data_IF_399243321864
#
_entry.id   IF_399243321864
#
_cell.length_a   1.000
_cell.length_b   1.000
_cell.length_c   1.000
_cell.angle_alpha   90.00
_cell.angle_beta   90.00
_cell.angle_gamma   90.00
#
_symmetry.space_group_name_H-M   'P 1'
#
loop_
_entity.id
_entity.type
_entity.pdbx_description
1 polymer ?
#
# COMPACT_ATOMS: atom_id res chain seq x y z
N UNK A 1 -2.56 3.49 -55.99
CA UNK A 1 -2.71 4.66 -54.88
C UNK A 1 -3.03 3.92 -53.71
N UNK A 2 -2.30 3.93 -52.94
CA UNK A 2 -2.16 3.50 -51.69
C UNK A 2 -2.28 4.07 -50.48
N UNK A 3 -3.91 4.58 -50.05
CA UNK A 3 -3.66 5.26 -48.99
C UNK A 3 -3.92 3.88 -47.59
N UNK A 4 -2.37 3.79 -46.74
CA UNK A 4 -2.09 3.63 -45.68
C UNK A 4 -2.96 4.46 -44.48
N UNK A 5 -3.87 3.77 -43.36
CA UNK A 5 -4.78 4.10 -42.68
C UNK A 5 -3.76 5.01 -41.64
N UNK A 6 -3.54 6.35 -41.18
CA UNK A 6 -2.87 7.26 -40.47
C UNK A 6 -2.95 6.85 -38.56
N UNK A 7 -2.26 5.93 -38.55
CA UNK A 7 -2.39 5.50 -36.98
C UNK A 7 -2.36 7.06 -36.34
N UNK A 8 -3.60 6.94 -35.74
CA UNK A 8 -3.48 8.04 -34.77
C UNK A 8 -2.58 7.85 -33.58
N UNK A 9 -1.91 9.02 -33.54
CA UNK A 9 -0.59 8.90 -32.34
C UNK A 9 -1.94 9.21 -30.76
N UNK A 10 -2.52 8.32 -30.00
CA UNK A 10 -2.92 8.73 -28.75
C UNK A 10 -1.40 9.38 -28.08
N UNK A 11 -1.64 10.81 -27.48
CA UNK A 11 -0.81 11.13 -26.60
C UNK A 11 -0.73 9.80 -25.58
N UNK A 12 1.12 10.07 -24.56
CA UNK A 12 1.02 9.26 -23.88
C UNK A 12 0.22 9.06 -22.50
N UNK A 13 -0.63 10.12 -22.59
CA UNK A 13 -1.71 11.03 -21.41
C UNK A 13 -2.61 9.61 -21.50
N UNK A 14 -3.35 9.87 -22.81
CA UNK A 14 -4.57 9.29 -23.54
C UNK A 14 -4.78 7.96 -23.18
N UNK A 15 -3.46 6.90 -23.51
CA UNK A 15 -2.69 5.64 -23.04
C UNK A 15 -2.88 5.15 -21.81
N UNK A 16 -2.41 6.28 -20.99
CA UNK A 16 -2.80 5.82 -19.14
C UNK A 16 -3.69 5.81 -18.73
N UNK A 17 -4.87 6.93 -19.20
CA UNK A 17 -5.62 7.00 -18.95
C UNK A 17 -6.99 6.11 -19.57
N UNK A 18 -6.73 5.31 -20.85
CA UNK A 18 -7.26 4.72 -20.95
C UNK A 18 -7.29 2.88 -20.12
N UNK A 19 -5.76 2.93 -19.93
CA UNK A 19 -5.37 1.62 -19.18
C UNK A 19 -5.72 1.94 -17.41
N UNK A 20 -5.96 2.88 -17.23
CA UNK A 20 -6.47 3.24 -15.36
C UNK A 20 -8.03 2.88 -15.86
N UNK A 21 -8.96 3.83 -16.63
CA UNK A 21 -10.34 3.48 -16.77
C UNK A 21 -10.43 2.03 -16.41
N UNK A 22 -10.03 0.91 -17.33
CA UNK A 22 -10.23 -0.22 -17.41
C UNK A 22 -9.06 -1.25 -15.76
N UNK A 23 -9.06 -1.00 -15.55
CA UNK A 23 -8.68 -1.37 -14.10
C UNK A 23 -9.35 -1.46 -13.02
N UNK A 24 -9.65 -2.26 -12.45
CA UNK A 24 -11.01 -2.85 -11.52
C UNK A 24 -10.17 -2.28 -10.33
N UNK A 25 -9.04 -1.45 -10.10
CA UNK A 25 -8.76 -0.99 -8.47
C UNK A 25 -8.87 0.43 -8.80
N UNK A 26 -9.68 1.20 -10.66
CA UNK A 26 -9.68 2.35 -10.93
C UNK A 26 -11.25 2.74 -10.50
N UNK A 27 -12.47 1.65 -10.18
CA UNK A 27 -13.35 1.59 -10.16
C UNK A 27 -13.76 1.31 -8.45
N UNK A 28 -12.80 1.01 -7.64
CA UNK A 28 -12.89 0.58 -6.08
C UNK A 28 -12.46 2.66 -5.91
N UNK A 29 -11.33 3.06 -6.25
CA UNK A 29 -10.90 4.33 -5.77
C UNK A 29 -11.83 5.48 -6.15
N UNK A 30 -12.83 5.07 -7.78
CA UNK A 30 -13.82 6.09 -8.17
C UNK A 30 -15.07 6.06 -7.00
N UNK A 31 -15.49 4.72 -6.48
CA UNK A 31 -16.66 3.75 -5.62
C UNK A 31 -16.22 4.79 -4.44
N UNK A 32 -14.72 4.66 -3.96
CA UNK A 32 -14.32 5.10 -2.70
C UNK A 32 -14.58 6.42 -2.11
N UNK A 33 -14.45 7.19 -3.46
CA UNK A 33 -14.01 8.93 -3.13
C UNK A 33 -15.73 9.02 -3.59
N UNK A 34 -16.34 8.81 -4.52
CA UNK A 34 -17.84 9.34 -4.75
C UNK A 34 -18.74 8.39 -3.90
N UNK A 35 -18.30 8.02 -2.34
CA UNK A 35 -19.38 6.96 -1.59
C UNK A 35 -20.51 7.99 -1.28
N UNK A 36 -20.46 9.44 -0.77
CA UNK A 36 -21.32 10.12 0.12
C UNK A 36 -22.66 10.42 -0.91
N UNK A 37 -21.83 10.41 -2.36
CA UNK A 37 -23.17 11.04 -3.49
C UNK A 37 -23.69 10.10 -4.43
N UNK A 38 -22.56 8.50 -4.19
CA UNK A 38 -23.74 7.61 -5.10
C UNK A 38 -23.82 6.50 -3.73
N UNK A 39 -23.88 6.54 -2.60
CA UNK A 39 -24.91 5.63 -2.04
C UNK A 39 -26.16 6.71 -1.60
N UNK A 40 -27.34 5.50 -1.65
CA UNK A 40 -28.71 6.26 -1.11
C UNK A 40 -28.75 6.35 0.29
N UNK A 41 -27.91 5.56 1.30
CA UNK A 41 -28.34 5.24 2.43
C UNK A 41 -26.88 6.45 3.33
N UNK A 42 -26.56 7.27 3.21
CA UNK A 42 -25.18 7.90 3.90
C UNK A 42 -25.21 7.00 5.40
N UNK A 43 -26.17 7.49 5.94
CA UNK A 43 -26.25 6.81 7.37
C UNK A 43 -26.35 5.64 7.85
N UNK A 44 -26.47 4.76 6.83
CA UNK A 44 -25.89 3.28 7.04
C UNK A 44 -24.92 2.87 7.20
N UNK A 45 -24.00 3.86 7.03
CA UNK A 45 -22.31 4.06 6.97
C UNK A 45 -21.92 3.48 8.42
N UNK A 46 -22.39 3.94 9.40
CA UNK A 46 -22.26 4.16 10.98
C UNK A 46 -22.73 3.13 11.82
N UNK A 47 -22.93 4.20 12.66
CA UNK A 47 -24.30 3.44 13.99
C UNK A 47 -25.73 3.64 13.91
N UNK A 48 -26.13 3.33 12.59
CA UNK A 48 -27.32 2.98 12.26
C UNK A 48 -27.88 0.94 12.87
N UNK A 49 -29.13 2.04 13.06
CA UNK A 49 -29.52 0.46 13.62
C UNK A 49 -31.44 0.40 13.67
N UNK A 50 -31.93 -0.30 12.66
CA UNK A 50 -33.60 -0.43 12.54
C UNK A 50 -33.50 -1.48 12.38
N UNK A 51 -34.13 -2.36 13.34
CA UNK A 51 -34.20 -4.34 13.36
C UNK A 51 -35.23 -4.33 12.65
N UNK A 52 -36.35 -3.45 12.44
CA UNK A 52 -37.87 -3.44 11.65
C UNK A 52 -37.49 -3.91 10.05
N UNK A 53 -35.91 -3.47 9.85
CA UNK A 53 -35.63 -3.55 8.20
C UNK A 53 -34.54 -4.66 8.56
N UNK A 54 -34.23 -5.28 9.36
CA UNK A 54 -33.50 -6.62 9.60
C UNK A 54 -32.91 -7.43 8.88
N UNK A 55 -32.56 -8.00 7.51
CA UNK A 55 -32.53 -9.23 6.54
C UNK A 55 -33.56 -9.05 5.63
N UNK A 56 -33.77 -7.98 5.02
CA UNK A 56 -34.43 -7.68 4.00
C UNK A 56 -33.53 -8.17 2.75
N UNK A 57 -34.36 -9.39 2.29
CA UNK A 57 -33.34 -9.70 0.93
C UNK A 57 -33.52 -8.29 -0.43
N UNK A 58 -32.87 -8.51 -1.03
CA UNK A 58 -32.67 -7.59 -1.86
C UNK A 58 -33.43 -6.94 -2.92
N UNK A 59 -33.56 -5.70 -3.41
CA UNK A 59 -34.89 -4.78 -3.35
C UNK A 59 -34.42 -3.78 -4.18
N UNK A 60 -35.04 -3.17 -5.14
CA UNK A 60 -34.83 -1.28 -5.80
C UNK A 60 -34.63 -0.70 -4.61
N UNK A 61 -34.97 -0.88 -3.26
CA UNK A 61 -34.73 0.04 -1.81
C UNK A 61 -33.53 0.07 -1.66
N UNK A 62 -33.31 -1.19 -1.32
CA UNK A 62 -31.84 -1.92 -1.04
C UNK A 62 -31.32 -2.90 -1.89
N UNK A 63 -30.46 -2.27 -2.91
CA UNK A 63 -29.91 -3.48 -3.82
C UNK A 63 -29.53 -4.60 -3.57
N UNK A 64 -28.77 -4.78 -2.33
CA UNK A 64 -28.15 -5.54 -1.95
C UNK A 64 -28.60 -6.18 -0.42
N UNK A 65 -29.69 -6.07 0.02
CA UNK A 65 -30.17 -6.17 0.80
C UNK A 65 -29.96 -5.12 2.35
N UNK A 66 -30.57 -6.15 3.42
CA UNK A 66 -30.22 -5.25 4.74
C UNK A 66 -29.33 -6.19 5.36
N UNK A 67 -28.74 -5.92 6.26
CA UNK A 67 -27.86 -6.88 7.53
C UNK A 67 -28.67 -6.87 8.41
N UNK A 68 -28.03 -7.46 9.74
CA UNK A 68 -28.68 -7.94 10.49
C UNK A 68 -29.07 -6.97 11.87
N UNK A 69 -28.60 -5.71 11.32
CA UNK A 69 -29.06 -4.54 12.40
C UNK A 69 -30.00 -3.37 11.16
N UNK A 70 -30.36 -4.08 10.24
CA UNK A 70 -31.24 -3.30 9.23
C UNK A 70 -30.37 -2.06 8.06
N UNK A 71 -28.90 -2.24 7.95
CA UNK A 71 -28.47 -0.79 7.56
C UNK A 71 -28.52 -1.84 6.06
N UNK A 72 -28.54 -0.88 4.99
CA UNK A 72 -28.32 -1.04 3.78
C UNK A 72 -26.51 -1.62 3.13
N UNK A 73 -26.73 -2.97 2.99
CA UNK A 73 -25.20 -3.85 2.33
C UNK A 73 -24.73 -3.31 1.29
N UNK A 74 -25.17 -2.67 0.34
CA UNK A 74 -24.72 -2.00 -0.97
C UNK A 74 -24.03 -0.87 -0.11
N UNK A 75 -24.95 0.54 0.19
CA UNK A 75 -24.06 1.17 1.09
C UNK A 75 -22.84 1.12 1.73
N UNK A 76 -23.32 0.40 2.77
CA UNK A 76 -21.99 -0.19 3.64
C UNK A 76 -20.39 -0.74 3.09
N UNK A 77 -20.73 -1.48 1.89
CA UNK A 77 -19.63 -2.46 0.86
C UNK A 77 -19.04 -0.53 0.23
N UNK A 78 -19.70 0.19 -0.19
CA UNK A 78 -19.09 1.20 -0.84
C UNK A 78 -18.39 1.89 -0.06
N UNK A 79 -18.74 1.88 1.62
CA UNK A 79 -18.04 2.88 2.45
C UNK A 79 -16.57 1.91 2.92
N UNK A 80 -16.81 0.76 2.92
CA UNK A 80 -15.74 -0.66 3.13
C UNK A 80 -14.36 -0.15 2.15
N UNK A 81 -14.92 0.39 1.01
CA UNK A 81 -13.67 0.54 0.00
C UNK A 81 -13.14 1.47 0.71
N UNK A 82 -13.46 2.57 0.95
CA UNK A 82 -12.99 3.95 1.45
C UNK A 82 -12.18 3.97 2.85
N UNK A 83 -12.95 2.78 3.58
CA UNK A 83 -12.01 2.34 4.62
C UNK A 83 -11.02 1.89 4.51
N UNK A 84 -10.88 0.57 4.00
CA UNK A 84 -9.76 0.21 3.03
C UNK A 84 -8.78 0.80 2.55
N UNK A 85 -9.38 1.76 1.66
CA UNK A 85 -7.95 2.77 1.11
C UNK A 85 -7.22 3.93 2.09
N UNK A 86 -8.37 4.08 2.72
CA UNK A 86 -7.57 4.72 3.56
C UNK A 86 -6.33 4.20 4.96
N UNK A 87 -6.87 2.96 4.71
CA UNK A 87 -5.91 1.89 5.94
C UNK A 87 -4.85 1.53 4.57
N UNK A 88 -4.96 1.16 4.16
CA UNK A 88 -3.90 0.88 2.75
C UNK A 88 -2.97 1.99 2.39
N UNK A 89 -2.85 3.67 2.61
CA UNK A 89 -2.14 4.19 2.45
C UNK A 89 -1.42 4.87 3.70
N UNK A 90 -2.61 4.98 4.77
CA UNK A 90 -1.87 5.07 6.32
C UNK A 90 -0.84 4.28 6.50
N UNK A 91 -1.26 2.64 6.32
CA UNK A 91 -0.19 1.74 7.03
C UNK A 91 1.32 1.74 5.87
N UNK A 92 1.28 1.87 4.71
CA UNK A 92 2.23 1.99 3.67
C UNK A 92 2.97 3.64 3.83
N UNK A 93 2.73 4.85 4.22
CA UNK A 93 3.01 5.78 4.88
C UNK A 93 3.76 5.64 5.92
N UNK A 94 3.75 4.47 6.55
CA UNK A 94 4.16 4.40 7.73
C UNK A 94 5.37 3.28 7.57
N UNK A 95 4.80 2.27 7.04
CA UNK A 95 5.88 0.95 6.41
C UNK A 95 6.89 1.43 5.45
N UNK A 96 6.51 2.42 4.73
CA UNK A 96 7.89 2.28 3.56
C UNK A 96 8.80 3.33 3.21
N UNK A 97 8.64 4.24 4.28
CA UNK A 97 9.72 5.34 5.09
C UNK A 97 10.73 4.69 5.50
N UNK A 98 10.26 3.89 6.56
CA UNK A 98 11.18 3.02 7.80
C UNK A 98 11.83 2.02 7.21
N UNK A 99 11.00 1.28 6.53
CA UNK A 99 11.31 -0.22 5.69
C UNK A 99 12.68 0.65 4.72
N UNK A 100 12.24 1.39 3.80
CA UNK A 100 13.37 1.89 2.85
C UNK A 100 14.43 2.56 3.40
N UNK A 101 14.27 3.05 4.83
CA UNK A 101 15.70 3.69 4.87
C UNK A 101 16.19 2.72 5.85
N UNK A 102 15.86 1.81 7.08
CA UNK A 102 16.61 0.61 7.11
C UNK A 102 17.11 0.24 6.18
N UNK A 103 16.38 -0.75 5.14
CA UNK A 103 17.49 -1.61 3.80
C UNK A 103 18.50 -0.61 3.40
N UNK A 104 18.49 0.56 3.11
CA UNK A 104 18.96 1.32 2.44
C UNK A 104 20.31 1.21 3.64
N UNK A 105 20.51 1.78 4.39
CA UNK A 105 21.50 1.44 5.31
C UNK A 105 21.59 0.34 5.86
N UNK A 106 21.56 -0.39 5.95
CA UNK A 106 21.54 -1.96 6.14
C UNK A 106 22.87 -2.39 4.92
N UNK A 107 21.87 -2.31 3.53
CA UNK A 107 22.73 -2.78 2.18
C UNK A 107 23.93 -2.14 1.77
N UNK A 108 24.07 -0.42 2.20
CA UNK A 108 25.36 0.40 2.02
C UNK A 108 26.11 0.09 2.83
N UNK A 109 25.91 -0.28 4.12
CA UNK A 109 26.72 -0.53 5.39
C UNK A 109 27.33 -1.93 5.36
N UNK A 110 26.76 -2.91 4.20
CA UNK A 110 26.81 -4.27 4.48
C UNK A 110 28.08 -4.90 5.32
N UNK A 111 28.12 -5.91 5.46
CA UNK A 111 28.93 -5.96 6.51
C UNK A 111 30.16 -5.70 8.21
N UNK A 112 29.07 -4.64 8.35
CA UNK A 112 29.21 -3.82 9.50
C UNK A 112 28.17 -4.06 10.09
N UNK A 113 28.90 -3.42 11.79
CA UNK A 113 27.25 -3.95 13.21
C UNK A 113 25.98 -3.16 12.47
N UNK A 114 26.13 -2.32 11.57
CA UNK A 114 24.80 -1.62 11.31
C UNK A 114 23.92 -2.54 10.61
N UNK A 115 24.53 -2.93 9.94
CA UNK A 115 24.08 -4.57 8.77
C UNK A 115 23.11 -5.32 9.57
N UNK A 116 24.19 -6.06 10.62
CA UNK A 116 23.99 -6.92 11.22
C UNK A 116 22.86 -6.80 12.26
N UNK A 117 22.89 -5.40 12.78
CA UNK A 117 21.75 -4.85 14.19
C UNK A 117 20.06 -5.09 13.10
N UNK A 118 20.36 -4.00 11.74
CA UNK A 118 19.41 -3.90 11.35
C UNK A 118 18.83 -5.32 10.88
N UNK A 119 19.65 -6.27 9.88
CA UNK A 119 18.82 -7.40 9.81
C UNK A 119 18.56 -9.06 10.76
N UNK A 120 19.38 -8.39 11.97
CA UNK A 120 18.72 -9.56 12.76
C UNK A 120 17.31 -8.89 13.26
N UNK A 121 17.06 -7.92 13.51
CA UNK A 121 15.87 -7.05 13.98
C UNK A 121 15.10 -7.91 12.90
N UNK A 122 14.87 -7.24 11.97
CA UNK A 122 14.57 -8.01 10.32
C UNK A 122 14.07 -9.29 10.88
N UNK A 123 15.02 -10.18 10.77
CA UNK A 123 14.75 -11.99 10.95
C UNK A 123 13.68 -11.61 11.89
N UNK A 124 14.04 -11.26 12.93
CA UNK A 124 13.38 -11.56 14.43
C UNK A 124 11.71 -11.32 13.78
N UNK A 125 11.60 -10.24 13.13
CA UNK A 125 10.12 -9.84 13.20
C UNK A 125 10.01 -10.91 11.58
N UNK A 126 10.43 -11.40 10.84
CA UNK A 126 10.22 -12.12 10.00
C UNK A 126 10.13 -13.42 10.30
N UNK A 127 10.68 -14.26 11.36
CA UNK A 127 10.68 -15.35 11.82
C UNK A 127 8.95 -15.81 12.46
N UNK A 128 8.18 -14.57 12.74
CA UNK A 128 6.53 -14.76 13.15
C UNK A 128 6.00 -14.63 12.00
N UNK A 129 4.92 -15.78 11.93
CA UNK A 129 3.62 -15.53 10.91
C UNK A 129 3.13 -14.38 11.05
N UNK A 130 3.10 -13.73 9.70
CA UNK A 130 2.34 -12.31 9.89
C UNK A 130 0.98 -11.87 10.21
N UNK A 131 -0.17 -13.26 10.62
CA UNK A 131 -1.08 -13.61 11.25
C UNK A 131 -1.18 -13.46 12.66
N UNK A 132 -0.35 -14.56 12.89
CA UNK A 132 -0.09 -14.47 14.29
C UNK A 132 0.73 -13.33 15.23
N UNK A 133 1.63 -12.72 14.75
CA UNK A 133 2.01 -11.57 15.58
C UNK A 133 0.68 -10.53 15.53
N UNK A 134 0.17 -10.19 14.28
CA UNK A 134 -1.53 -9.44 14.36
C UNK A 134 -2.27 -9.64 15.51
N UNK A 135 -2.27 -11.06 15.86
CA UNK A 135 -3.69 -11.08 16.26
C UNK A 135 -2.86 -11.11 17.97
N UNK A 136 -1.98 -11.64 18.10
CA UNK A 136 -1.27 -11.35 19.02
C UNK A 136 -1.14 -9.70 19.49
N UNK A 137 -0.97 -8.91 18.45
CA UNK A 137 -1.01 -7.73 18.99
C UNK A 137 -2.34 -7.06 19.40
N UNK A 138 -3.11 -7.01 18.86
CA UNK A 138 -4.13 -6.66 18.42
C UNK A 138 -5.05 -6.98 19.81
N UNK A 139 -5.05 -8.70 20.70
CA UNK A 139 -5.05 -9.30 21.72
C UNK A 139 -4.90 -8.18 22.61
N UNK A 140 -3.91 -7.58 23.06
CA UNK A 140 -3.29 -6.50 23.94
C UNK A 140 -3.99 -5.26 23.55
N UNK A 141 -4.40 -4.81 22.46
CA UNK A 141 -5.08 -3.15 22.08
C UNK A 141 -6.66 -3.50 22.52
N UNK A 142 -7.00 -2.23 22.25
CA UNK A 142 -8.47 -2.32 22.40
C UNK A 142 -9.15 -2.68 20.68
N UNK A 143 -10.21 -2.92 20.38
CA UNK A 143 -10.35 -3.33 18.67
C UNK A 143 -10.54 -1.71 18.02
N UNK A 144 -10.18 -0.93 17.36
CA UNK A 144 -10.12 0.08 16.71
C UNK A 144 -9.31 -0.33 15.58
N UNK A 145 -9.68 0.83 14.29
CA UNK A 145 -9.43 0.61 13.05
C UNK A 145 -7.68 1.37 13.04
N UNK A 146 -7.38 2.25 14.14
CA UNK A 146 -5.93 2.62 14.36
C UNK A 146 -5.32 1.90 15.53
N UNK A 147 -5.43 0.99 15.83
CA UNK A 147 -4.82 -0.04 16.60
C UNK A 147 -4.62 -1.03 15.32
N UNK A 148 -5.43 -1.61 14.63
CA UNK A 148 -5.43 -2.61 13.55
C UNK A 148 -4.21 -1.85 12.03
N UNK A 149 -4.34 -1.06 12.12
CA UNK A 149 -3.73 -0.01 11.23
C UNK A 149 -1.76 -0.44 11.83
N UNK A 150 -1.80 0.15 12.91
CA UNK A 150 -0.71 -0.12 13.57
C UNK A 150 0.21 -1.20 13.95
N UNK A 151 -1.06 -2.15 14.27
CA UNK A 151 -0.33 -3.50 14.35
C UNK A 151 0.07 -4.05 12.85
N UNK A 152 -0.66 -3.80 11.71
CA UNK A 152 -0.26 -4.36 10.35
C UNK A 152 1.08 -3.67 10.18
N UNK A 153 1.26 -1.76 10.44
CA UNK A 153 2.45 -1.30 10.15
C UNK A 153 3.96 -2.25 10.74
N UNK A 154 3.59 -2.69 12.07
CA UNK A 154 4.60 -3.33 13.40
C UNK A 154 5.26 -4.45 11.96
N UNK A 155 4.34 -5.05 11.80
CA UNK A 155 4.48 -6.40 10.55
C UNK A 155 4.98 -6.44 9.40
N UNK A 156 5.16 -5.28 8.58
CA UNK A 156 4.99 -4.95 7.54
C UNK A 156 6.64 -4.54 6.98
N UNK A 157 6.77 -3.74 7.75
CA UNK A 157 8.36 -2.97 7.52
C UNK A 157 8.58 -3.65 7.48
N UNK A 158 9.52 -5.07 7.57
CA UNK A 158 10.92 -5.39 7.61
C UNK A 158 10.95 -6.63 6.09
N UNK A 159 9.33 -6.58 5.53
CA UNK A 159 9.29 -6.88 3.90
C UNK A 159 9.86 -6.10 3.22
N UNK A 160 9.86 -4.28 3.13
CA UNK A 160 10.26 -3.10 2.65
C UNK A 160 12.03 -3.04 3.03
N UNK A 161 12.30 -3.25 4.19
CA UNK A 161 13.23 -3.80 4.43
C UNK A 161 14.23 -4.78 3.96
N UNK A 162 13.85 -5.70 3.71
CA UNK A 162 14.80 -7.06 3.23
C UNK A 162 14.49 -7.04 1.97
N UNK A 163 13.36 -6.34 1.00
CA UNK A 163 13.39 -5.75 -0.14
C UNK A 163 14.91 -4.61 -0.65
N UNK A 164 15.00 -3.65 0.28
CA UNK A 164 15.73 -2.72 -0.21
C UNK A 164 17.22 -2.70 0.41
N UNK A 165 17.31 -3.58 0.90
CA UNK A 165 18.51 -4.57 1.69
C UNK A 165 19.36 -5.32 -0.12
N UNK A 166 18.48 -5.88 -0.26
CA UNK A 166 18.84 -6.32 -1.64
C UNK A 166 19.46 -5.95 -2.71
N UNK A 167 18.35 -4.48 -2.78
CA UNK A 167 19.00 -3.61 -4.14
C UNK A 167 20.22 -2.65 -3.95
N UNK A 168 20.04 -2.10 -2.49
CA UNK A 168 20.81 -1.45 -1.65
C UNK A 168 22.53 -1.86 -1.57
N UNK A 169 22.42 -3.16 -1.51
CA UNK A 169 23.90 -4.26 -1.26
C UNK A 169 24.09 -4.43 -2.83
N UNK A 170 23.10 -4.91 -4.51
CA UNK A 170 24.03 -4.67 -5.46
C UNK A 170 24.44 -3.78 -6.00
N UNK A 171 23.38 -2.76 -5.41
CA UNK A 171 23.78 -1.26 -5.99
C UNK A 171 24.91 -0.48 -5.61
N UNK A 172 24.99 -0.63 -4.38
CA UNK A 172 26.40 -0.66 -3.80
C UNK A 172 27.89 -1.01 -4.46
N UNK A 173 28.07 -1.80 -5.18
CA UNK A 173 28.81 -2.10 -5.96
C UNK A 173 29.24 -2.01 -7.63
N UNK A 174 28.32 -0.86 -8.12
CA UNK A 174 27.99 -0.10 -9.44
C UNK A 174 28.80 0.83 -9.91
N UNK A 175 29.75 1.14 -10.66
CA UNK A 175 30.36 2.18 -10.75
C UNK A 175 29.90 3.25 -10.84
N UNK A 176 28.59 3.77 -10.67
CA UNK A 176 28.29 4.77 -10.47
C UNK A 176 28.52 5.48 -9.10
N UNK A 177 28.02 4.11 -8.17
CA UNK A 177 27.99 4.48 -6.37
C UNK A 177 29.88 4.60 -6.30
N UNK A 178 30.48 3.76 -6.60
CA UNK A 178 31.93 3.95 -6.66
C UNK A 178 32.20 5.26 -6.94
N UNK A 179 31.99 5.68 -8.19
CA UNK A 179 32.29 6.89 -8.97
C UNK A 179 32.14 8.54 -7.65
N UNK A 180 30.93 8.38 -7.52
CA UNK A 180 30.11 9.38 -6.49
C UNK A 180 31.05 9.30 -5.43
N UNK A 181 31.53 8.42 -4.75
CA UNK A 181 32.22 8.02 -3.61
C UNK A 181 33.85 8.44 -3.65
N UNK A 182 34.25 8.21 -4.89
CA UNK A 182 35.36 8.88 -5.31
C UNK A 182 35.89 10.20 -5.28
N UNK A 183 34.96 10.81 -5.97
CA UNK A 183 34.43 12.56 -6.28
C UNK A 183 33.95 12.95 -4.69
N UNK A 184 34.43 12.35 -3.55
CA UNK A 184 34.23 12.90 -2.46
C UNK A 184 32.61 13.04 -2.32
N UNK A 185 31.53 12.67 -2.58
CA UNK A 185 29.92 12.44 -1.76
C UNK A 185 29.98 12.09 -1.03
N UNK A 186 28.97 12.68 -0.03
CA UNK A 186 28.49 12.30 1.45
C UNK A 186 28.08 10.98 1.50
N UNK A 187 27.98 9.98 2.21
CA UNK A 187 27.34 9.05 2.44
C UNK A 187 25.66 8.75 2.04
N UNK A 188 24.99 10.37 2.82
CA UNK A 188 24.14 11.01 2.41
C UNK A 188 23.59 11.41 1.24
N UNK A 189 24.45 11.81 0.58
CA UNK A 189 24.49 11.80 -1.23
C UNK A 189 24.48 10.49 -1.56
N UNK A 190 25.24 9.33 -1.48
CA UNK A 190 25.43 8.19 -2.33
C UNK A 190 23.69 7.33 -1.79
N UNK A 191 23.52 7.79 -0.46
CA UNK A 191 22.21 6.57 -0.05
C UNK A 191 20.69 7.17 -1.31
N UNK A 192 20.43 8.44 -0.82
CA UNK A 192 19.15 9.17 -1.39
C UNK A 192 19.66 10.12 -2.81
N UNK A 193 20.54 10.19 -3.27
CA UNK A 193 20.82 10.26 -4.63
C UNK A 193 21.03 9.67 -5.47
N UNK A 194 22.05 8.53 -5.46
CA UNK A 194 22.27 7.39 -6.04
C UNK A 194 21.57 6.26 -6.20
N UNK A 195 21.24 5.81 -4.57
CA UNK A 195 21.03 4.25 -4.99
C UNK A 195 19.34 4.60 -4.69
N UNK A 196 18.81 4.96 -3.51
CA UNK A 196 17.61 5.17 -3.71
C UNK A 196 16.33 5.57 -5.16
N UNK A 197 16.99 6.56 -5.34
CA UNK A 197 16.11 6.54 -6.89
C UNK A 197 16.09 5.38 -7.98
N UNK A 198 17.06 4.58 -7.62
CA UNK A 198 17.21 3.60 -8.57
C UNK A 198 16.54 2.05 -8.05
N UNK A 199 15.79 2.42 -6.68
CA UNK A 199 15.18 1.27 -6.09
C UNK A 199 13.87 1.67 -6.17
N UNK A 200 13.40 3.12 -6.69
CA UNK A 200 11.96 3.77 -6.64
C UNK A 200 10.87 2.87 -7.31
N UNK A 201 11.25 2.49 -8.44
CA UNK A 201 10.68 1.58 -9.29
C UNK A 201 10.12 0.57 -8.86
N UNK A 202 10.76 -0.20 -8.18
CA UNK A 202 10.48 -1.68 -7.39
C UNK A 202 9.42 -1.43 -6.03
N UNK A 203 10.15 -0.53 -5.39
CA UNK A 203 9.10 -0.21 -4.02
C UNK A 203 7.95 0.32 -4.75
N UNK A 204 7.77 1.21 -5.56
CA UNK A 204 6.29 1.41 -6.32
C UNK A 204 5.84 0.40 -6.53
N UNK A 205 6.34 -0.84 -7.36
CA UNK A 205 5.54 -1.80 -7.82
C UNK A 205 5.36 -2.84 -6.45
N UNK A 206 5.98 -2.74 -5.42
CA UNK A 206 5.89 -3.79 -4.59
C UNK A 206 4.53 -2.84 -3.62
N UNK A 207 4.33 -1.23 -3.43
CA UNK A 207 3.39 -0.80 -3.00
C UNK A 207 1.94 -0.89 -3.04
N UNK A 208 2.00 -1.48 -4.98
CA UNK A 208 0.83 -1.45 -5.48
C UNK A 208 0.33 -2.87 -5.13
N UNK A 209 1.06 -3.57 -5.15
CA UNK A 209 0.85 -5.11 -4.16
C UNK A 209 0.32 -5.00 -3.15
N UNK A 210 0.80 -4.17 -2.69
CA UNK A 210 0.60 -4.43 -1.35
C UNK A 210 -1.04 -3.52 -0.98
N UNK A 211 -1.36 -2.98 -1.65
CA UNK A 211 -2.61 -2.17 -1.90
C UNK A 211 -3.69 -2.68 -2.59
N UNK A 212 -3.50 -4.12 -3.25
CA UNK A 212 -4.69 -4.54 -4.23
C UNK A 212 -4.74 -6.28 -3.27
#
# INVERSE_FOLDING_TARGET
>A
MNLSPKKSKRTKSGKAWYKFSRNPLSFVIFSALLAPWVTPYPAHSGKYVNYGEANFSPSIQHLFGTDVFGRDVFTRTIYAFRSSLIMGIVVLAIVVPIGVTLGLLAGYFKETWIDVLIMRITDIFLSVPPLILALAITSVLKPNLTNAMLAVSVMWWPWYTRLVYGMATSLRNEYFVQSAELLGASKFHVLFKEILPNCLSTILTKMTLDMG
#
